data_IF_898808317077
#
_entry.id   IF_898808317077
#
_cell.length_a   1.000
_cell.length_b   1.000
_cell.length_c   1.000
_cell.angle_alpha   90.00
_cell.angle_beta   90.00
_cell.angle_gamma   90.00
#
_symmetry.space_group_name_H-M   'P 1'
#
loop_
_entity.id
_entity.type
_entity.pdbx_description
1 polymer ?
#
# COMPACT_ATOMS: atom_id res chain seq x y z
N UNK A 1 9.89 13.75 5.90
CA UNK A 1 8.82 13.65 7.03
C UNK A 1 9.17 12.44 7.42
N UNK A 2 8.80 10.95 7.00
CA UNK A 2 8.47 9.60 7.40
C UNK A 2 9.75 9.45 7.26
N UNK A 3 10.90 9.46 6.84
CA UNK A 3 12.33 8.59 6.98
C UNK A 3 13.00 9.78 7.78
N UNK A 4 12.44 10.77 8.40
CA UNK A 4 13.43 11.79 9.31
C UNK A 4 12.56 11.04 10.46
N UNK A 5 11.51 10.62 11.07
CA UNK A 5 10.90 9.74 12.03
C UNK A 5 11.19 8.32 12.01
N UNK A 6 11.27 7.77 11.03
CA UNK A 6 12.23 6.20 11.17
C UNK A 6 13.24 6.45 11.54
N UNK A 7 14.09 7.56 11.54
CA UNK A 7 15.38 7.20 12.01
C UNK A 7 15.76 7.64 13.72
N UNK A 8 14.73 8.07 14.09
CA UNK A 8 14.27 8.03 16.06
C UNK A 8 13.82 6.61 16.40
N UNK A 9 12.42 6.59 15.43
CA UNK A 9 11.30 5.28 15.74
C UNK A 9 11.11 4.18 15.13
N UNK A 10 10.59 3.21 15.40
CA UNK A 10 10.07 2.13 14.76
C UNK A 10 8.94 2.87 13.99
N UNK A 11 8.79 3.04 12.39
CA UNK A 11 7.58 3.21 12.38
C UNK A 11 6.87 2.36 11.30
N UNK A 12 5.84 2.14 11.21
CA UNK A 12 4.99 1.27 10.52
C UNK A 12 3.77 2.35 9.37
N UNK A 13 3.88 2.20 7.98
CA UNK A 13 3.00 3.28 6.90
C UNK A 13 2.31 2.35 6.08
N UNK A 14 0.80 2.10 6.72
CA UNK A 14 0.01 1.78 5.90
C UNK A 14 -0.57 2.66 4.78
N UNK A 15 -0.50 1.74 3.83
CA UNK A 15 -1.31 2.28 1.99
C UNK A 15 -1.99 1.41 2.34
N UNK A 16 -3.61 1.26 2.06
CA UNK A 16 -4.46 1.17 1.30
C UNK A 16 -5.06 1.33 -0.34
N UNK A 17 -5.17 -0.22 -0.68
CA UNK A 17 -5.82 -0.39 -2.10
C UNK A 17 -7.13 0.03 -1.84
N UNK A 18 -7.32 1.17 -2.78
CA UNK A 18 -9.24 1.72 -3.08
C UNK A 18 -9.85 0.53 -3.57
N UNK A 19 -10.41 -0.25 -2.76
CA UNK A 19 -11.45 -1.57 -3.41
C UNK A 19 -12.51 -1.53 -4.39
N UNK A 20 -12.86 -0.25 -4.46
CA UNK A 20 -13.81 -0.05 -5.07
C UNK A 20 -13.69 0.52 -6.81
N UNK A 21 -12.18 1.33 -6.74
CA UNK A 21 -11.56 1.43 -7.86
C UNK A 21 -11.07 -0.49 -8.74
N UNK A 22 -10.89 -1.50 -7.58
CA UNK A 22 -10.44 -2.42 -8.16
C UNK A 22 -11.56 -3.06 -8.80
N UNK A 23 -12.47 -3.09 -8.37
CA UNK A 23 -13.99 -3.64 -8.98
C UNK A 23 -13.95 -3.55 -10.50
N UNK A 24 -14.09 -1.51 -10.50
CA UNK A 24 -13.78 -1.03 -12.04
C UNK A 24 -12.95 -1.70 -12.81
N UNK A 25 -11.66 -2.14 -11.89
CA UNK A 25 -10.58 -2.53 -13.34
C UNK A 25 -11.71 -3.91 -13.92
N UNK A 26 -12.31 -4.28 -12.76
CA UNK A 26 -12.66 -6.01 -13.05
C UNK A 26 -13.32 -6.27 -14.45
N UNK A 27 -14.20 -5.08 -14.22
CA UNK A 27 -15.40 -4.91 -15.36
C UNK A 27 -15.32 -4.28 -16.67
N UNK A 28 -15.86 -4.81 -17.76
CA UNK A 28 -15.48 -4.43 -19.47
C UNK A 28 -15.70 -3.29 -19.49
N UNK A 29 -14.97 -2.49 -20.19
CA UNK A 29 -15.26 -0.53 -20.21
C UNK A 29 -16.12 -0.61 -21.20
N UNK A 30 -17.48 -0.05 -21.37
CA UNK A 30 -18.60 0.28 -21.88
C UNK A 30 -18.51 1.56 -22.69
N UNK A 31 -18.25 2.58 -22.03
CA UNK A 31 -18.30 3.98 -22.12
C UNK A 31 -16.94 4.13 -22.22
N UNK A 32 -16.26 5.66 -22.54
CA UNK A 32 -15.36 6.37 -22.47
C UNK A 32 -14.79 6.57 -21.17
N UNK A 33 -15.58 7.15 -20.55
CA UNK A 33 -15.90 7.25 -19.11
C UNK A 33 -15.21 6.44 -18.34
N UNK A 34 -15.54 4.98 -18.13
CA UNK A 34 -15.10 4.03 -18.10
C UNK A 34 -13.87 3.56 -17.86
N UNK A 35 -13.05 3.93 -19.53
CA UNK A 35 -12.01 3.46 -20.12
C UNK A 35 -11.04 4.54 -19.33
N UNK A 36 -11.49 5.55 -19.13
CA UNK A 36 -10.50 6.79 -18.64
C UNK A 36 -10.98 6.75 -17.06
N UNK A 37 -11.47 6.09 -16.20
CA UNK A 37 -11.68 5.72 -14.63
C UNK A 37 -10.38 4.64 -14.56
N UNK A 38 -10.26 3.74 -15.79
CA UNK A 38 -9.78 2.29 -15.63
C UNK A 38 -8.66 2.99 -15.74
N UNK A 39 -7.87 3.38 -16.73
CA UNK A 39 -6.58 3.59 -16.59
C UNK A 39 -6.27 4.43 -15.74
N UNK A 40 -7.08 5.73 -14.92
CA UNK A 40 -6.37 6.49 -13.55
C UNK A 40 -6.40 5.06 -12.70
N UNK A 41 -7.11 4.55 -12.36
CA UNK A 41 -6.80 3.49 -11.46
C UNK A 41 -5.87 2.48 -11.40
N UNK A 42 -5.33 1.77 -12.64
CA UNK A 42 -4.31 1.12 -13.26
C UNK A 42 -3.28 1.85 -12.47
N UNK A 43 -2.85 3.31 -12.80
CA UNK A 43 -1.62 4.41 -12.82
C UNK A 43 -1.92 4.62 -11.34
N UNK A 44 -3.10 4.93 -10.80
CA UNK A 44 -2.69 5.06 -9.00
C UNK A 44 -2.34 4.01 -8.58
N UNK A 45 -2.92 2.84 -9.08
CA UNK A 45 -2.41 1.42 -8.52
C UNK A 45 -1.02 0.91 -8.57
N UNK A 46 -0.28 1.28 -9.67
CA UNK A 46 1.09 1.08 -9.83
C UNK A 46 1.84 2.38 -8.76
N UNK A 47 1.67 3.21 -8.95
CA UNK A 47 1.77 4.27 -8.19
C UNK A 47 2.20 4.44 -7.02
N UNK A 48 1.26 3.89 -6.18
CA UNK A 48 1.29 2.98 -4.61
C UNK A 48 1.74 2.26 -4.11
N UNK A 49 2.56 1.17 -5.24
CA UNK A 49 2.96 -0.12 -5.33
C UNK A 49 4.77 0.64 -5.59
N UNK A 50 5.15 1.28 -6.48
CA UNK A 50 6.30 2.02 -6.79
C UNK A 50 6.78 2.65 -4.97
N UNK A 51 5.58 3.95 -4.21
CA UNK A 51 5.67 4.46 -3.26
C UNK A 51 6.51 3.48 -2.34
N UNK A 52 5.75 2.17 -2.18
CA UNK A 52 5.89 1.61 -0.77
C UNK A 52 7.17 0.77 -1.03
N UNK A 53 7.41 0.26 -2.11
CA UNK A 53 9.08 -0.69 -2.68
C UNK A 53 10.04 1.16 -2.49
N UNK A 54 9.83 2.16 -2.91
CA UNK A 54 10.71 3.05 -2.10
C UNK A 54 10.94 3.17 -0.72
N UNK A 55 10.04 3.36 -0.34
CA UNK A 55 10.19 3.63 1.31
C UNK A 55 10.74 2.20 2.19
N UNK A 56 10.19 0.89 1.55
CA UNK A 56 11.09 -0.28 1.69
C UNK A 56 12.46 0.11 1.85
N UNK A 57 13.24 -0.10 0.38
CA UNK A 57 14.55 0.41 -0.06
C UNK A 57 14.98 1.34 0.85
N UNK A 58 14.55 2.36 1.35
CA UNK A 58 15.24 3.45 2.26
C UNK A 58 15.08 3.11 3.98
N UNK A 59 14.74 1.86 3.86
CA UNK A 59 14.79 1.37 5.42
C UNK A 59 13.52 1.73 6.47
N UNK A 60 12.34 2.27 5.57
CA UNK A 60 10.68 2.86 6.46
C UNK A 60 10.05 1.64 6.08
N UNK A 61 9.51 0.99 7.03
CA UNK A 61 8.87 -0.24 6.76
C UNK A 61 7.18 0.44 6.90
N UNK A 62 6.70 -0.45 5.42
CA UNK A 62 5.54 0.17 4.44
C UNK A 62 4.63 -1.54 4.07
N UNK A 63 3.79 -1.24 4.37
CA UNK A 63 2.55 -2.27 3.89
C UNK A 63 1.47 -1.92 2.73
N UNK A 64 1.54 -2.57 1.29
CA UNK A 64 -0.15 -2.29 0.98
C UNK A 64 -1.17 -3.12 1.16
N UNK A 65 -1.73 -2.94 1.45
CA UNK A 65 -3.24 -3.69 1.64
C UNK A 65 -4.66 -3.46 1.62
N UNK A 66 -5.74 -4.34 1.43
CA UNK A 66 -6.90 -3.77 1.31
C UNK A 66 -7.31 -3.19 2.79
N UNK A 67 -8.52 -2.43 3.40
CA UNK A 67 -8.95 -2.36 4.37
C UNK A 67 -9.28 -3.60 4.88
N UNK A 68 -10.14 -4.35 4.64
CA UNK A 68 -10.33 -5.67 4.90
C UNK A 68 -8.91 -6.98 5.82
N UNK A 69 -8.15 -6.13 5.03
CA UNK A 69 -6.91 -7.26 5.21
C UNK A 69 -6.07 -6.32 6.63
N UNK A 70 -6.43 -4.97 6.72
CA UNK A 70 -5.71 -4.46 7.31
C UNK A 70 -5.24 -4.95 8.87
N UNK A 71 -6.03 -5.55 9.62
CA UNK A 71 -6.10 -6.21 11.04
C UNK A 71 -4.86 -7.83 10.92
N UNK A 72 -5.11 -8.72 10.13
CA UNK A 72 -3.84 -9.88 9.81
C UNK A 72 -2.67 -9.23 9.24
N UNK A 73 -2.52 -8.29 8.55
CA UNK A 73 -1.65 -7.97 8.11
C UNK A 73 -0.56 -7.05 9.02
N UNK A 74 -1.02 -6.06 9.65
CA UNK A 74 -0.85 -5.44 10.93
C UNK A 74 -0.14 -6.53 11.83
N UNK A 75 -0.83 -7.52 12.34
CA UNK A 75 -0.52 -8.19 13.32
C UNK A 75 0.57 -9.45 12.68
N UNK A 76 0.78 -9.29 11.11
CA UNK A 76 2.14 -10.49 10.42
C UNK A 76 3.33 -9.23 10.42
N UNK A 77 2.96 -8.41 10.25
CA UNK A 77 3.97 -7.27 9.88
C UNK A 77 4.80 -6.84 11.55
N UNK A 78 4.16 -6.69 12.56
CA UNK A 78 4.42 -6.95 14.43
C UNK A 78 5.00 -7.60 14.51
N UNK A 79 4.49 -9.19 14.00
CA UNK A 79 5.57 -10.44 14.38
C UNK A 79 6.91 -10.49 13.32
N UNK A 80 6.96 -10.33 12.43
CA UNK A 80 7.73 -10.39 11.56
C UNK A 80 9.17 -9.51 12.06
N UNK A 81 8.46 -8.13 12.44
CA UNK A 81 9.55 -6.49 13.58
C UNK A 81 10.16 -7.33 14.73
N UNK A 82 9.33 -7.89 15.06
CA UNK A 82 9.82 -8.78 16.74
C UNK A 82 10.51 -9.53 16.31
N UNK A 83 10.32 -10.33 15.43
CA UNK A 83 11.09 -12.02 15.03
C UNK A 83 12.65 -11.31 14.68
N UNK A 84 12.53 -10.13 13.98
CA UNK A 84 13.79 -9.58 13.49
C UNK A 84 14.55 -8.50 14.59
N UNK A 85 14.71 -8.71 15.60
CA UNK A 85 14.54 -7.98 16.84
C UNK A 85 14.26 -6.26 17.03
N UNK A 86 13.63 -5.69 15.90
CA UNK A 86 13.38 -4.39 15.90
C UNK A 86 12.72 -3.67 16.22
N UNK A 87 12.07 -4.43 16.78
CA UNK A 87 11.10 -3.96 18.33
C UNK A 87 10.85 -5.09 19.65
#
# INVERSE_FOLDING_TARGET
YLSSLARQHVVVVIFFENTEMRQLLDEPATTLEQVFHKAVAEKFSFEKRLIVRELQKNGVYALLTTPAKLTINTINKYLELKARGVI
#
